data_IF_492712403036
#
_entry.id   IF_492712403036
#
_cell.length_a   1.000
_cell.length_b   1.000
_cell.length_c   1.000
_cell.angle_alpha   90.00
_cell.angle_beta   90.00
_cell.angle_gamma   90.00
#
_symmetry.space_group_name_H-M   'P 1'
#
loop_
_entity.id
_entity.type
_entity.pdbx_description
1 polymer ?
#
# COMPACT_ATOMS: atom_id res chain seq x y z
N UNK A 1 20.73 -1.90 27.19
CA UNK A 1 20.11 -0.10 25.95
C UNK A 1 19.18 -0.45 24.70
N UNK A 2 18.25 -0.95 24.83
CA UNK A 2 17.41 -1.25 23.52
C UNK A 2 17.88 -0.37 22.33
N UNK A 3 18.70 -0.62 21.18
CA UNK A 3 18.62 -0.05 20.32
C UNK A 3 17.15 0.67 19.92
N UNK A 4 17.13 2.15 19.64
CA UNK A 4 15.69 2.55 19.51
C UNK A 4 15.32 2.28 17.97
N UNK A 5 14.57 0.97 17.81
CA UNK A 5 13.91 0.73 16.91
C UNK A 5 13.16 1.95 16.04
N UNK A 6 13.82 1.63 14.86
CA UNK A 6 13.40 2.83 13.13
C UNK A 6 13.19 1.90 12.25
N UNK A 7 12.21 2.83 11.62
CA UNK A 7 12.02 1.42 9.94
C UNK A 7 13.46 1.48 9.27
N UNK A 8 14.09 2.66 9.51
CA UNK A 8 15.76 1.96 8.59
C UNK A 8 16.43 1.03 9.03
N UNK A 9 16.24 0.90 10.83
CA UNK A 9 16.88 -0.03 11.34
C UNK A 9 16.29 -1.81 10.81
N UNK A 10 14.93 -1.56 10.93
CA UNK A 10 13.85 -2.83 10.34
C UNK A 10 14.34 -3.05 9.11
N UNK A 11 14.77 -2.20 8.01
CA UNK A 11 15.03 -2.22 6.81
C UNK A 11 16.95 -3.03 6.47
N UNK A 12 17.74 -2.24 7.85
CA UNK A 12 18.94 -2.58 7.43
C UNK A 12 19.23 -4.60 8.14
N UNK A 13 17.84 -4.61 8.97
CA UNK A 13 17.89 -5.99 9.52
C UNK A 13 17.24 -6.63 9.26
N UNK A 14 16.95 -6.60 7.96
CA UNK A 14 15.89 -7.49 7.04
C UNK A 14 14.60 -7.68 7.41
N UNK A 15 14.07 -6.73 8.76
CA UNK A 15 12.81 -6.97 8.91
C UNK A 15 11.70 -5.73 8.24
N UNK A 16 11.81 -5.44 7.39
CA UNK A 16 10.78 -4.22 6.65
C UNK A 16 9.52 -4.79 6.54
N UNK A 17 8.59 -3.90 7.01
CA UNK A 17 7.03 -4.22 6.72
C UNK A 17 6.43 -2.70 6.35
N UNK A 18 5.94 -3.10 4.90
CA UNK A 18 5.51 -1.98 4.21
C UNK A 18 4.01 -2.42 4.13
N UNK A 19 2.85 -1.36 4.40
CA UNK A 19 1.58 -1.64 4.24
C UNK A 19 1.14 -0.65 3.01
N UNK A 20 0.94 -0.90 1.64
CA UNK A 20 0.28 -0.63 0.72
C UNK A 20 -1.32 -0.41 0.65
N UNK A 21 -1.76 0.98 1.40
CA UNK A 21 -2.96 1.03 1.04
C UNK A 21 -3.39 1.14 -1.14
N UNK A 22 -2.71 1.89 -1.75
CA UNK A 22 -3.49 1.56 -3.14
C UNK A 22 -2.77 2.96 -3.41
N UNK A 23 -1.89 3.32 -4.86
CA UNK A 23 -1.81 4.24 -5.13
C UNK A 23 -2.98 5.22 -5.96
N UNK A 24 -3.65 4.27 -6.31
CA UNK A 24 -5.42 5.58 -7.00
C UNK A 24 -6.16 5.41 -5.71
N UNK A 25 -5.99 4.52 -4.42
CA UNK A 25 -6.79 4.23 -3.48
C UNK A 25 -7.45 5.79 -2.60
N UNK A 26 -8.38 5.98 -3.08
CA UNK A 26 -8.70 7.60 -2.11
C UNK A 26 -9.78 7.71 -1.02
N UNK A 27 -10.07 6.51 -0.96
CA UNK A 27 -11.39 5.85 0.50
C UNK A 27 -10.46 6.39 1.83
N UNK A 28 -10.52 7.65 2.02
CA UNK A 28 -9.98 7.78 3.35
C UNK A 28 -10.33 7.52 4.90
N UNK A 29 -11.59 6.91 4.94
CA UNK A 29 -11.63 6.38 6.13
C UNK A 29 -11.06 4.83 6.43
N UNK A 30 -10.90 4.01 5.29
CA UNK A 30 -10.55 2.94 5.02
C UNK A 30 -8.22 3.00 5.20
N UNK A 31 -8.25 4.26 4.36
CA UNK A 31 -6.98 4.67 4.29
C UNK A 31 -6.35 4.82 6.02
N UNK A 32 -7.15 5.47 6.74
CA UNK A 32 -7.26 6.24 8.01
C UNK A 32 -6.77 5.04 8.37
N UNK A 33 -8.20 3.73 8.99
CA UNK A 33 -8.34 3.03 9.44
C UNK A 33 -7.21 1.70 9.46
N UNK A 34 -6.88 0.96 8.14
CA UNK A 34 -5.71 0.84 7.55
C UNK A 34 -4.64 1.61 8.88
N UNK A 35 -3.62 2.25 8.22
CA UNK A 35 -2.90 3.07 8.63
C UNK A 35 -2.86 2.89 10.40
N UNK A 36 -4.15 3.11 11.35
CA UNK A 36 -4.27 3.25 12.62
C UNK A 36 -3.66 1.82 12.80
N UNK A 37 -4.41 0.74 12.62
CA UNK A 37 -4.30 -1.30 12.74
C UNK A 37 -2.93 -1.39 12.76
N UNK A 38 -2.42 -0.78 11.61
CA UNK A 38 -1.06 -1.38 11.14
C UNK A 38 0.23 -1.07 11.54
N UNK A 39 0.19 0.62 12.19
CA UNK A 39 1.01 1.53 12.95
C UNK A 39 1.21 0.34 14.23
N UNK A 40 -0.19 0.49 14.84
CA UNK A 40 0.00 -0.38 16.45
C UNK A 40 0.44 -1.74 16.40
N UNK A 41 0.30 -2.32 14.67
CA UNK A 41 1.12 -3.42 15.33
C UNK A 41 2.00 -3.27 14.55
N UNK A 42 3.29 -2.51 14.15
CA UNK A 42 4.70 -2.46 14.45
C UNK A 42 4.90 -2.24 12.91
N UNK A 43 4.03 -1.66 11.25
CA UNK A 43 4.56 -1.45 10.55
C UNK A 43 5.61 -0.22 10.38
N UNK A 44 6.92 -0.81 9.39
CA UNK A 44 7.44 0.66 9.37
C UNK A 44 7.12 1.51 7.99
N UNK A 45 6.84 1.04 7.09
CA UNK A 45 5.79 2.61 5.95
C UNK A 45 4.68 2.18 6.04
N UNK A 46 3.79 3.04 5.59
CA UNK A 46 2.36 3.07 5.40
C UNK A 46 2.80 3.93 3.82
N UNK A 47 1.99 3.73 2.93
CA UNK A 47 2.07 3.64 1.03
C UNK A 47 0.73 4.25 0.79
N UNK A 48 0.50 5.27 0.71
CA UNK A 48 -0.72 6.14 0.13
C UNK A 48 -0.56 6.62 -1.15
N UNK A 49 -1.80 6.78 -1.78
CA UNK A 49 -1.93 7.64 -2.79
C UNK A 49 -0.96 8.90 -3.06
N UNK A 50 -0.43 9.08 -3.59
CA UNK A 50 -0.18 10.67 -4.05
C UNK A 50 -1.21 11.73 -4.07
N UNK A 51 -1.82 11.69 -2.90
CA UNK A 51 -2.77 12.69 -3.17
C UNK A 51 -2.98 13.34 -1.51
N UNK A 52 -2.71 14.59 -1.30
CA UNK A 52 -2.66 15.20 -0.15
C UNK A 52 -3.70 15.57 0.93
N UNK A 53 -4.75 14.60 0.46
CA UNK A 53 -6.11 14.35 1.24
C UNK A 53 -5.48 12.96 2.23
N UNK A 54 -5.47 11.89 1.50
CA UNK A 54 -4.80 10.43 1.67
C UNK A 54 -3.50 10.95 2.33
N UNK A 55 -2.72 11.63 1.91
CA UNK A 55 -1.48 11.55 3.20
C UNK A 55 -1.83 12.41 4.85
N UNK A 56 -2.68 13.70 4.35
CA UNK A 56 -3.13 13.86 6.20
C UNK A 56 -3.64 12.80 6.58
N UNK A 57 -4.96 11.68 5.87
CA UNK A 57 -5.88 11.29 6.87
C UNK A 57 -4.48 10.10 7.44
N UNK A 58 -3.31 9.62 6.65
CA UNK A 58 -2.50 8.62 7.55
C UNK A 58 -1.85 9.56 8.44
N UNK A 59 -1.14 10.91 8.44
CA UNK A 59 -0.50 11.74 9.06
C UNK A 59 -1.58 11.77 10.66
N UNK A 60 -2.82 11.68 10.31
CA UNK A 60 -3.72 11.83 11.47
C UNK A 60 -4.25 10.67 12.28
N UNK A 61 -3.74 9.66 11.55
CA UNK A 61 -4.08 8.15 11.98
C UNK A 61 -2.86 7.98 13.03
N UNK A 62 -1.18 7.74 12.18
CA UNK A 62 -0.34 7.99 12.91
C UNK A 62 -0.21 9.16 14.32
N UNK A 63 -0.42 10.07 14.21
CA UNK A 63 -0.60 11.35 15.90
C UNK A 63 -1.92 10.35 16.53
N UNK A 64 -3.15 9.50 16.47
CA UNK A 64 -3.48 8.86 17.19
C UNK A 64 -2.89 7.68 17.46
N UNK A 65 -1.97 6.98 16.74
CA UNK A 65 -1.38 5.70 17.21
C UNK A 65 -0.57 6.63 18.05
N UNK A 66 0.27 7.26 18.08
CA UNK A 66 1.12 7.71 19.17
C UNK A 66 0.95 8.00 20.46
N UNK A 67 -0.60 8.09 20.50
CA UNK A 67 -1.23 8.50 21.96
C UNK A 67 -2.05 7.11 22.28
N UNK A 68 -1.77 6.04 21.49
CA UNK A 68 -2.21 4.60 22.34
C UNK A 68 -0.99 3.69 22.14
N UNK A 69 0.32 3.81 22.45
CA UNK A 69 0.70 3.54 21.99
C UNK A 69 1.48 1.95 23.46
N UNK A 70 1.70 2.96 24.27
CA UNK A 70 1.67 2.24 25.89
C UNK A 70 0.11 1.21 26.04
N UNK A 71 -0.59 1.64 25.26
CA UNK A 71 -1.32 0.34 25.36
C UNK A 71 -1.43 -0.12 24.50
N UNK A 72 -0.97 -0.37 23.02
CA UNK A 72 -0.62 -1.43 22.57
C UNK A 72 0.68 -2.19 23.09
N UNK A 73 1.65 -1.53 23.30
CA UNK A 73 2.53 -2.19 24.30
C UNK A 73 2.31 -2.90 25.04
N UNK A 74 1.44 -3.01 26.34
CA UNK A 74 0.66 -3.36 27.11
C UNK A 74 0.09 -4.89 26.87
N UNK A 75 -0.39 -4.59 25.54
CA UNK A 75 -0.93 -5.77 24.68
C UNK A 75 -0.09 -6.65 24.07
N UNK A 76 0.83 -6.52 24.13
CA UNK A 76 2.23 -7.12 23.35
C UNK A 76 2.36 -6.95 21.87
N UNK A 77 1.78 -5.99 21.36
CA UNK A 77 1.40 -5.54 20.01
C UNK A 77 3.27 -4.56 19.92
N UNK A 78 3.64 -5.12 18.37
CA UNK A 78 4.92 -4.45 17.67
C UNK A 78 5.10 -3.02 17.50
N UNK A 79 4.13 -2.25 18.72
CA UNK A 79 4.35 -0.43 18.15
C UNK A 79 6.11 -0.08 19.04
N UNK A 80 6.41 0.36 18.06
CA UNK A 80 8.26 0.83 18.37
C UNK A 80 8.55 1.85 18.06
N UNK A 81 7.73 2.57 16.77
CA UNK A 81 8.18 3.77 16.52
C UNK A 81 7.31 4.41 15.22
N UNK A 82 6.94 4.90 14.61
CA UNK A 82 5.93 5.63 13.39
C UNK A 82 6.39 5.06 11.94
N UNK A 83 6.16 4.49 11.52
CA UNK A 83 6.09 4.27 10.61
C UNK A 83 6.17 5.65 9.61
N UNK A 84 7.33 5.52 8.52
CA UNK A 84 7.89 6.45 7.12
C UNK A 84 6.42 6.21 6.44
N UNK A 85 5.74 7.54 5.74
CA UNK A 85 4.76 7.84 5.19
C UNK A 85 5.59 7.78 3.55
N UNK A 86 4.95 6.43 2.84
CA UNK A 86 5.43 6.68 1.31
C UNK A 86 4.31 6.89 0.12
N UNK A 87 4.28 8.01 -0.49
CA UNK A 87 3.89 7.63 -1.99
C UNK A 87 4.24 7.42 -3.29
N UNK A 88 3.70 6.83 -4.32
CA UNK A 88 3.84 6.26 -4.81
C UNK A 88 3.43 6.65 -6.11
N UNK A 89 4.05 7.29 -7.65
CA UNK A 89 4.46 8.02 -8.42
C UNK A 89 4.65 7.11 -9.40
N UNK A 90 4.41 7.45 -10.96
CA UNK A 90 4.97 6.76 -12.11
C UNK A 90 5.40 7.52 -13.17
N UNK A 91 6.13 6.60 -13.43
CA UNK A 91 7.15 7.38 -15.10
C UNK A 91 6.10 7.36 -16.72
N UNK A 92 4.55 6.72 -16.24
CA UNK A 92 4.24 6.63 -17.71
C UNK A 92 3.00 5.58 -16.94
N UNK A 93 2.08 5.16 -18.57
CA UNK A 93 1.00 4.09 -18.16
C UNK A 93 1.62 3.41 -16.95
N UNK A 94 0.50 2.59 -16.02
CA UNK A 94 0.67 2.09 -14.90
C UNK A 94 -0.06 1.03 -14.58
N UNK A 95 -0.41 -0.26 -14.13
CA UNK A 95 -1.58 -0.99 -13.74
C UNK A 95 -1.74 -0.22 -12.64
N UNK A 96 -1.14 0.14 -11.29
CA UNK A 96 -1.34 0.73 -9.98
C UNK A 96 -2.53 1.85 -10.40
N UNK A 97 -1.65 2.96 -11.28
CA UNK A 97 -2.28 4.03 -11.63
C UNK A 97 -3.68 3.99 -12.65
N UNK A 98 -4.36 3.21 -12.23
CA UNK A 98 -5.74 3.30 -13.40
C UNK A 98 -7.03 2.99 -12.72
N UNK A 99 -8.32 3.80 -12.94
CA UNK A 99 -9.25 3.23 -12.29
C UNK A 99 -10.34 2.59 -13.51
N UNK A 100 -11.18 1.95 -13.04
CA UNK A 100 -12.48 1.20 -13.78
C UNK A 100 -13.57 2.58 -14.54
N UNK A 101 -13.73 2.81 -15.50
CA UNK A 101 -14.46 3.76 -16.05
C UNK A 101 -15.66 2.99 -16.78
N UNK A 102 -16.75 3.39 -16.96
CA UNK A 102 -18.02 2.96 -17.81
C UNK A 102 -18.83 3.67 -17.92
N UNK A 103 -19.96 4.45 -18.95
CA UNK A 103 -21.31 4.94 -19.18
C UNK A 103 -22.33 3.83 -18.39
N UNK A 104 -22.89 4.21 -17.57
CA UNK A 104 -24.11 3.40 -17.13
C UNK A 104 -25.56 3.14 -17.70
N UNK A 105 -25.56 4.24 -18.51
CA UNK A 105 -26.40 4.51 -19.04
C UNK A 105 -26.26 3.45 -20.30
N UNK A 106 -24.98 2.93 -21.26
CA UNK A 106 -25.28 1.90 -21.61
C UNK A 106 -25.23 0.64 -21.72
N UNK A 107 -25.11 0.40 -19.49
CA UNK A 107 -25.33 -0.83 -19.36
C UNK A 107 -26.59 -1.20 -19.45
N UNK A 108 -27.08 -2.79 -20.32
CA UNK A 108 -28.35 -3.08 -20.71
C UNK A 108 -29.16 -3.48 -18.61
N UNK A 109 -30.42 -3.22 -18.80
CA UNK A 109 -30.44 -3.23 -17.52
C UNK A 109 -30.91 -4.86 -17.62
N UNK A 110 -31.26 -5.60 -18.24
CA UNK A 110 -31.28 -7.24 -18.23
C UNK A 110 -29.75 -8.05 -17.86
N UNK A 111 -28.71 -7.28 -17.96
CA UNK A 111 -26.99 -7.58 -17.73
C UNK A 111 -27.03 -7.86 -16.22
N UNK A 112 -27.15 -9.02 -16.11
CA UNK A 112 -26.60 -9.35 -14.07
C UNK A 112 -25.61 -9.15 -13.44
N UNK A 113 -25.04 -8.02 -14.10
CA UNK A 113 -23.65 -7.16 -13.03
C UNK A 113 -22.82 -7.73 -12.37
N UNK A 114 -22.28 -9.15 -13.20
CA UNK A 114 -20.83 -9.81 -12.17
C UNK A 114 -20.06 -8.48 -11.94
N UNK A 115 -19.56 -7.47 -13.01
CA UNK A 115 -18.79 -6.28 -12.16
C UNK A 115 -19.16 -6.05 -10.69
N UNK A 116 -20.17 -5.76 -10.20
CA UNK A 116 -20.61 -5.20 -9.24
C UNK A 116 -19.66 -6.69 -8.01
N UNK A 117 -20.55 -7.58 -8.06
CA UNK A 117 -20.45 -8.44 -7.38
C UNK A 117 -18.35 -8.80 -7.34
N UNK A 118 -18.21 -9.06 -8.14
CA UNK A 118 -16.31 -9.18 -8.31
C UNK A 118 -15.64 -8.03 -7.93
N UNK A 119 -16.13 -7.09 -7.24
CA UNK A 119 -15.45 -5.52 -6.99
C UNK A 119 -15.17 -5.58 -5.65
N UNK A 120 -14.34 -5.84 -5.01
CA UNK A 120 -13.36 -6.05 -3.73
C UNK A 120 -13.88 -4.60 -3.01
N UNK A 121 -13.82 -3.66 -3.50
CA UNK A 121 -14.04 -2.37 -2.80
C UNK A 121 -15.81 -1.91 -3.55
N UNK A 122 -16.36 -2.59 -3.66
CA UNK A 122 -18.29 -2.15 -3.95
C UNK A 122 -17.78 -0.69 -4.79
N UNK A 123 -16.86 -0.66 -5.60
CA UNK A 123 -16.74 0.75 -6.07
C UNK A 123 -17.75 0.70 -7.29
N UNK A 124 -18.67 -0.47 -7.91
CA UNK A 124 -19.47 -0.19 -8.82
C UNK A 124 -20.94 -0.28 -8.08
N UNK A 125 -21.64 0.69 -8.88
CA UNK A 125 -22.82 0.78 -7.89
C UNK A 125 -23.93 1.09 -8.89
N UNK A 126 -25.68 0.04 -9.23
CA UNK A 126 -26.24 0.50 -9.67
C UNK A 126 -27.40 0.96 -9.15
N UNK A 127 -28.38 2.01 -8.78
CA UNK A 127 -29.58 2.66 -8.36
C UNK A 127 -30.84 1.52 -8.99
N UNK A 128 -31.18 0.62 -8.18
CA UNK A 128 -32.33 -0.22 -8.58
C UNK A 128 -33.72 0.40 -8.17
N UNK A 129 -33.63 1.33 -7.46
CA UNK A 129 -35.03 1.54 -6.97
C UNK A 129 -35.05 3.65 -7.06
N UNK A 130 -36.30 3.32 -8.31
CA UNK A 130 -36.79 5.07 -8.61
C UNK A 130 -37.31 5.27 -7.02
N UNK A 131 -37.19 4.85 -6.39
CA UNK A 131 -38.35 5.56 -4.67
C UNK A 131 -37.08 5.79 -3.91
N UNK A 132 -35.90 5.64 -4.22
CA UNK A 132 -35.07 6.31 -3.05
C UNK A 132 -34.17 7.72 -3.76
N UNK A 133 -33.76 8.29 -3.06
CA UNK A 133 -33.76 9.81 -3.11
C UNK A 133 -31.56 9.61 -3.60
N UNK A 134 -31.17 8.59 -3.99
CA UNK A 134 -30.24 9.07 -4.68
C UNK A 134 -30.23 8.82 -6.40
N UNK A 135 -31.14 9.31 -7.15
CA UNK A 135 -31.35 9.27 -8.57
C UNK A 135 -30.14 9.87 -9.18
N UNK A 136 -29.13 9.42 -9.50
CA UNK A 136 -28.10 9.36 -10.22
C UNK A 136 -26.81 9.09 -10.02
N UNK A 137 -26.57 8.05 -9.33
CA UNK A 137 -25.13 7.73 -8.96
C UNK A 137 -25.31 5.64 -9.54
N UNK A 138 -25.75 5.72 -10.29
CA UNK A 138 -24.89 4.59 -11.03
C UNK A 138 -23.82 4.64 -11.96
N UNK A 139 -22.82 3.75 -11.57
CA UNK A 139 -21.59 4.01 -12.61
C UNK A 139 -20.64 3.35 -11.01
N UNK A 140 -18.85 3.59 -11.69
CA UNK A 140 -18.12 3.82 -10.81
C UNK A 140 -17.75 5.08 -10.11
N UNK A 141 -17.69 4.81 -8.47
CA UNK A 141 -17.29 5.13 -7.47
C UNK A 141 -16.16 5.66 -7.31
N UNK A 142 -14.88 6.38 -8.38
CA UNK A 142 -13.80 7.13 -8.24
C UNK A 142 -12.80 6.59 -6.88
N UNK A 143 -13.59 7.05 -5.88
CA UNK A 143 -12.61 7.54 -4.39
C UNK A 143 -12.42 6.05 -3.91
N UNK A 144 -13.16 4.96 -4.37
CA UNK A 144 -13.05 3.57 -3.68
C UNK A 144 -12.56 2.79 -4.60
N UNK A 145 -12.34 3.25 -6.41
CA UNK A 145 -11.65 2.07 -7.41
C UNK A 145 -10.19 2.08 -6.77
N UNK A 146 -9.62 1.36 -6.66
CA UNK A 146 -8.43 1.44 -6.47
C UNK A 146 -7.64 0.42 -7.74
N UNK A 147 -8.36 0.12 -8.63
CA UNK A 147 -7.67 0.10 -9.42
C UNK A 147 -7.58 -1.58 -10.09
N UNK A 148 -7.93 -2.11 -9.17
CA UNK A 148 -7.82 -3.78 -9.22
C UNK A 148 -8.01 -4.64 -10.85
N UNK A 149 -9.07 -3.51 -11.35
CA UNK A 149 -8.77 -4.52 -12.95
C UNK A 149 -9.97 -5.77 -13.47
N UNK A 150 -10.53 -6.33 -11.87
CA UNK A 150 -11.16 -7.58 -12.05
C UNK A 150 -12.34 -7.30 -12.57
N UNK A 151 -13.05 -6.25 -12.22
CA UNK A 151 -14.30 -5.95 -13.34
C UNK A 151 -14.01 -5.40 -14.88
N UNK A 152 -12.88 -5.95 -15.16
CA UNK A 152 -12.77 -5.26 -16.61
C UNK A 152 -13.17 -6.45 -17.63
N UNK A 153 -12.64 -7.43 -17.17
CA UNK A 153 -12.51 -9.26 -17.88
C UNK A 153 -13.88 -9.69 -17.29
N UNK A 154 -14.58 -9.77 -16.49
CA UNK A 154 -15.82 -10.19 -15.89
C UNK A 154 -16.83 -9.40 -16.33
N UNK A 155 -16.72 -7.89 -17.20
CA UNK A 155 -17.70 -7.68 -18.06
C UNK A 155 -18.43 -8.19 -19.08
N UNK A 156 -19.51 -9.28 -19.27
CA UNK A 156 -20.08 -9.70 -20.37
C UNK A 156 -20.22 -9.08 -21.74
N UNK A 157 -20.63 -7.65 -21.79
CA UNK A 157 -20.76 -6.42 -22.99
C UNK A 157 -19.39 -6.00 -22.96
N UNK A 158 -18.16 -5.69 -22.43
CA UNK A 158 -16.69 -5.15 -22.16
C UNK A 158 -16.80 -4.04 -22.51
N UNK A 159 -18.06 -3.61 -21.51
CA UNK A 159 -18.18 -1.80 -21.22
C UNK A 159 -17.29 -1.06 -20.89
N UNK A 160 -16.80 -1.71 -19.72
CA UNK A 160 -15.60 -1.29 -18.50
C UNK A 160 -14.33 -1.31 -19.36
N UNK A 161 -14.06 0.01 -18.85
CA UNK A 161 -12.31 0.43 -19.44
C UNK A 161 -11.70 0.55 -18.22
N UNK A 162 -10.31 0.62 -18.64
CA UNK A 162 -9.56 0.96 -17.49
C UNK A 162 -9.23 2.73 -18.12
N UNK A 163 -9.16 3.20 -17.47
CA UNK A 163 -8.88 5.03 -17.65
C UNK A 163 -7.18 5.44 -16.89
N UNK A 164 -6.56 5.08 -17.56
CA UNK A 164 -5.61 5.69 -16.86
C UNK A 164 -4.79 6.59 -16.31
N UNK A 165 -4.70 6.74 -15.00
CA UNK A 165 -4.84 8.26 -14.09
C UNK A 165 -3.42 8.67 -14.43
N UNK A 166 -2.87 9.06 -15.49
CA UNK A 166 -1.70 9.73 -15.55
C UNK A 166 -1.66 10.96 -15.09
N UNK A 167 -1.39 11.41 -14.08
CA UNK A 167 -1.32 12.32 -13.31
C UNK A 167 -0.04 13.11 -13.37
N UNK A 168 0.37 14.36 -14.73
CA UNK A 168 1.80 14.80 -15.16
C UNK A 168 2.86 14.56 -13.50
N UNK A 169 3.57 13.49 -13.89
CA UNK A 169 4.21 13.22 -12.45
C UNK A 169 5.14 14.04 -11.92
N UNK A 170 5.86 15.23 -12.80
CA UNK A 170 6.14 16.48 -12.17
C UNK A 170 5.55 17.17 -11.50
N UNK A 171 4.27 17.43 -11.59
CA UNK A 171 3.48 18.14 -10.91
C UNK A 171 2.92 17.83 -9.60
N UNK A 172 2.11 16.38 -9.42
CA UNK A 172 2.82 15.47 -8.29
C UNK A 172 3.30 15.70 -7.77
N UNK A 173 4.87 15.00 -7.74
CA UNK A 173 5.77 15.33 -6.99
C UNK A 173 5.84 16.68 -6.30
N UNK A 174 6.00 17.39 -7.19
CA UNK A 174 6.31 18.66 -6.18
C UNK A 174 5.31 19.40 -5.07
N UNK A 175 3.99 18.93 -5.36
CA UNK A 175 2.68 18.85 -4.50
C UNK A 175 3.08 17.89 -3.34
N UNK A 176 3.22 16.61 -3.52
CA UNK A 176 3.51 15.64 -2.20
C UNK A 176 4.74 16.21 -1.41
N UNK A 177 5.70 16.62 -2.00
CA UNK A 177 7.35 16.69 -1.38
C UNK A 177 6.82 18.16 -0.44
N UNK A 178 6.13 18.94 -1.17
CA UNK A 178 5.50 19.86 0.09
C UNK A 178 4.86 19.83 1.21
N UNK A 179 3.90 18.54 1.24
CA UNK A 179 3.43 17.98 2.34
C UNK A 179 4.29 17.19 3.23
N UNK A 180 5.57 17.30 2.91
CA UNK A 180 6.46 16.68 4.35
C UNK A 180 6.33 15.27 4.19
N UNK A 181 6.35 13.97 3.11
CA UNK A 181 6.39 12.91 2.84
C UNK A 181 7.95 12.48 3.28
N UNK A 182 7.73 10.96 3.91
CA UNK A 182 9.32 10.57 4.04
C UNK A 182 10.09 9.67 3.34
N UNK A 183 9.22 9.62 2.21
CA UNK A 183 9.50 8.09 1.35
C UNK A 183 8.54 8.60 -0.16
N UNK A 184 9.29 8.16 -1.26
CA UNK A 184 9.00 7.92 -2.22
C UNK A 184 9.08 6.75 -3.32
N UNK A 185 7.66 6.05 -3.94
CA UNK A 185 7.76 4.58 -4.67
C UNK A 185 7.82 5.78 -5.68
N UNK A 186 8.62 4.90 -6.89
CA UNK A 186 8.69 5.19 -8.42
C UNK A 186 8.58 3.59 -9.16
N UNK A 187 7.28 3.52 -9.71
CA UNK A 187 7.04 2.83 -10.84
C UNK A 187 7.52 3.30 -11.88
N UNK A 188 7.78 2.16 -12.62
CA UNK A 188 8.71 1.80 -14.03
C UNK A 188 8.51 0.86 -14.82
N UNK A 189 8.58 0.81 -16.08
CA UNK A 189 9.11 -0.46 -16.72
C UNK A 189 10.40 -1.08 -17.48
N UNK A 190 10.85 -1.58 -17.80
CA UNK A 190 12.18 -2.11 -19.13
C UNK A 190 11.71 -1.14 -20.48
N UNK A 191 12.95 -0.38 -20.59
CA UNK A 191 12.31 0.48 -21.75
C UNK A 191 12.02 1.73 -21.59
N UNK A 192 12.00 2.24 -20.10
CA UNK A 192 11.39 3.59 -19.73
C UNK A 192 12.75 4.47 -19.25
N UNK A 193 13.66 4.07 -19.60
CA UNK A 193 15.11 5.15 -19.46
C UNK A 193 14.50 6.65 -19.52
N UNK A 194 14.20 6.91 -20.52
CA UNK A 194 13.75 8.58 -20.97
C UNK A 194 12.54 9.01 -19.99
N UNK A 195 11.63 8.41 -19.62
CA UNK A 195 10.75 8.81 -19.02
C UNK A 195 10.85 8.55 -17.55
N UNK A 196 11.74 7.67 -17.31
CA UNK A 196 12.65 7.92 -15.75
C UNK A 196 13.38 8.69 -15.44
N UNK A 197 14.37 8.99 -16.40
CA UNK A 197 15.19 10.56 -16.53
C UNK A 197 14.32 11.59 -16.13
N UNK A 198 13.13 11.83 -16.83
CA UNK A 198 12.03 13.12 -16.87
C UNK A 198 11.51 13.01 -15.50
N UNK A 199 11.11 12.27 -14.87
CA UNK A 199 10.77 12.24 -13.55
C UNK A 199 11.39 12.55 -12.08
N UNK A 200 12.44 11.70 -12.75
CA UNK A 200 14.29 11.96 -11.64
C UNK A 200 14.52 13.65 -11.71
N UNK A 201 14.10 14.40 -12.80
CA UNK A 201 14.69 15.62 -12.69
C UNK A 201 13.51 16.31 -11.94
N UNK A 202 12.61 16.02 -12.24
CA UNK A 202 11.62 16.65 -10.97
C UNK A 202 11.65 16.22 -9.43
N UNK A 203 12.24 15.18 -8.99
CA UNK A 203 12.17 14.50 -7.72
C UNK A 203 13.39 14.88 -7.02
N UNK A 204 14.53 15.09 -8.12
CA UNK A 204 16.08 15.45 -7.47
C UNK A 204 16.19 16.15 -6.77
N UNK A 205 15.50 17.79 -6.75
CA UNK A 205 15.91 18.81 -5.75
C UNK A 205 15.32 18.86 -4.36
N UNK A 206 14.39 17.32 -4.22
CA UNK A 206 13.96 17.62 -3.20
C UNK A 206 14.57 16.07 -2.19
N UNK A 207 15.23 15.63 -2.77
CA UNK A 207 15.80 14.04 -2.31
C UNK A 207 16.64 14.18 -0.77
N UNK A 208 17.07 15.37 -0.83
CA UNK A 208 17.80 15.61 1.15
C UNK A 208 16.77 15.10 1.67
N UNK A 209 15.11 15.95 1.17
CA UNK A 209 14.26 15.65 2.08
C UNK A 209 13.73 14.22 2.27
N UNK A 210 13.77 13.43 1.50
CA UNK A 210 13.39 11.73 1.80
C UNK A 210 14.14 10.85 2.23
N UNK A 211 14.01 10.23 3.36
CA UNK A 211 14.39 8.85 3.92
C UNK A 211 14.64 8.03 3.22
N UNK A 212 14.18 8.07 2.00
CA UNK A 212 14.05 6.42 1.21
C UNK A 212 13.42 6.67 0.07
N UNK A 213 13.96 6.17 -1.26
CA UNK A 213 13.59 5.64 -2.49
C UNK A 213 13.12 4.66 -2.60
N UNK A 214 12.15 4.22 -3.52
CA UNK A 214 11.92 2.98 -4.18
C UNK A 214 11.65 2.49 -5.14
N UNK A 215 12.14 2.45 -5.96
CA UNK A 215 12.36 1.81 -7.51
C UNK A 215 11.24 0.46 -7.19
N UNK A 216 10.22 0.19 -7.76
CA UNK A 216 8.91 -0.54 -8.28
C UNK A 216 9.09 -0.84 -9.63
N UNK A 217 9.38 -2.03 -10.01
CA UNK A 217 9.76 -2.42 -11.67
C UNK A 217 8.96 -3.86 -11.39
N UNK A 218 8.45 -4.37 -12.42
CA UNK A 218 7.82 -5.95 -12.95
C UNK A 218 8.77 -6.64 -13.67
N UNK A 219 8.71 -7.51 -13.33
CA UNK A 219 9.96 -8.69 -14.25
C UNK A 219 10.04 -8.74 -15.60
N UNK A 220 11.08 -8.64 -16.66
CA UNK A 220 10.78 -8.82 -17.40
C UNK A 220 12.55 -8.66 -18.09
N UNK A 221 12.64 -9.19 -19.45
CA UNK A 221 13.59 -8.88 -20.11
C UNK A 221 14.70 -7.92 -20.00
N UNK A 222 15.88 -7.86 -19.88
CA UNK A 222 17.37 -6.96 -19.68
C UNK A 222 16.54 -6.45 -18.39
N UNK A 223 15.74 -6.49 -17.48
CA UNK A 223 15.73 -6.24 -16.44
C UNK A 223 16.78 -5.79 -15.15
N UNK A 224 18.13 -6.76 -15.43
CA UNK A 224 18.56 -6.32 -14.56
C UNK A 224 20.02 -5.07 -14.95
N UNK A 225 19.88 -5.16 -16.63
CA UNK A 225 20.59 -4.23 -17.10
C UNK A 225 19.86 -2.60 -16.79
N UNK A 226 18.82 -3.15 -16.86
CA UNK A 226 17.72 -1.44 -16.65
C UNK A 226 17.59 -0.97 -15.49
N UNK A 227 17.68 -1.62 -14.12
CA UNK A 227 17.92 -1.56 -13.08
C UNK A 227 19.21 -0.87 -12.95
N UNK A 228 20.25 -1.58 -13.54
CA UNK A 228 21.89 -1.34 -13.20
C UNK A 228 22.08 0.30 -14.04
N UNK A 229 21.34 0.60 -15.22
CA UNK A 229 20.75 2.28 -15.60
C UNK A 229 19.92 2.61 -14.94
N UNK A 230 19.09 2.64 -14.11
CA UNK A 230 18.53 3.44 -13.71
C UNK A 230 19.19 3.88 -12.03
N UNK A 231 20.27 2.74 -11.90
CA UNK A 231 20.75 2.98 -10.10
C UNK A 231 22.25 4.11 -10.44
N UNK A 232 22.72 4.18 -12.10
CA UNK A 232 23.33 5.56 -12.47
C UNK A 232 22.83 6.72 -12.76
N UNK A 233 21.73 7.00 -12.60
CA UNK A 233 20.90 7.54 -13.07
C UNK A 233 20.45 8.58 -11.59
N UNK A 234 20.05 7.78 -10.83
CA UNK A 234 19.86 8.28 -9.32
C UNK A 234 21.03 8.58 -8.46
N UNK A 235 21.91 8.17 -8.53
CA UNK A 235 23.09 7.77 -8.03
C UNK A 235 24.31 9.17 -7.80
N UNK A 236 24.93 9.72 -7.23
CA UNK A 236 24.84 9.14 -5.34
C UNK A 236 23.83 9.38 -4.68
N UNK A 237 22.73 8.62 -3.80
CA UNK A 237 21.74 8.87 -3.17
C UNK A 237 21.83 9.06 -1.66
N UNK A 238 21.33 10.08 -1.12
CA UNK A 238 21.60 10.55 0.14
C UNK A 238 20.63 9.60 1.06
N UNK A 239 19.79 8.75 1.01
CA UNK A 239 18.99 8.33 1.62
C UNK A 239 18.89 6.99 1.10
N UNK A 240 17.97 5.84 2.11
CA UNK A 240 18.20 4.55 1.62
C UNK A 240 17.37 3.96 -0.04
N UNK A 241 17.99 3.17 -0.55
CA UNK A 241 17.43 2.72 -2.04
C UNK A 241 16.50 1.18 -1.56
N UNK A 242 15.23 1.56 -2.13
CA UNK A 242 14.61 0.19 -2.33
C UNK A 242 14.71 -0.33 -3.49
N UNK A 243 14.77 -1.51 -4.35
CA UNK A 243 14.57 -2.26 -5.25
C UNK A 243 13.18 -3.30 -4.91
N UNK A 244 12.38 -2.52 -5.30
CA UNK A 244 10.71 -3.48 -5.20
C UNK A 244 10.53 -4.17 -6.52
N UNK A 245 10.66 -5.49 -6.10
CA UNK A 245 10.27 -6.63 -6.88
C UNK A 245 8.48 -6.65 -7.19
N UNK A 246 7.61 -6.18 -7.98
CA UNK A 246 6.19 -5.68 -8.63
C UNK A 246 6.25 -7.13 -9.29
N UNK A 247 5.98 -8.35 -8.36
CA UNK A 247 4.92 -9.62 -8.63
C UNK A 247 4.04 -9.57 -9.76
N UNK A 248 2.91 -9.89 -9.30
CA UNK A 248 1.73 -9.90 -10.15
C UNK A 248 0.51 -8.85 -9.98
N UNK A 249 1.04 -7.64 -10.33
CA UNK A 249 0.25 -6.51 -10.21
C UNK A 249 -1.22 -6.66 -10.08
N UNK A 250 -1.60 -6.02 -8.63
CA UNK A 250 -3.27 -5.89 -8.78
C UNK A 250 -3.89 -7.63 -9.12
N UNK A 251 -3.32 -8.73 -9.19
CA UNK A 251 -4.14 -9.83 -9.66
C UNK A 251 -5.27 -10.09 -8.51
N UNK A 252 -4.98 -9.55 -7.40
CA UNK A 252 -6.03 -10.30 -6.11
C UNK A 252 -5.81 -11.63 -5.71
N UNK A 253 -4.83 -12.20 -6.69
CA UNK A 253 -4.40 -13.52 -6.17
C UNK A 253 -3.48 -13.89 -5.12
N UNK A 254 -4.07 -14.57 -3.84
CA UNK A 254 -3.84 -14.69 -2.91
C UNK A 254 -3.19 -16.26 -2.26
N UNK A 255 -3.26 -16.50 -3.86
CA UNK A 255 -2.91 -18.33 -3.62
C UNK A 255 -1.61 -18.57 -3.15
N UNK A 256 -0.95 -19.58 -2.99
CA UNK A 256 0.20 -19.62 -2.76
C UNK A 256 1.29 -19.73 -3.88
N UNK A 257 0.62 -19.52 -5.34
CA UNK A 257 1.51 -19.75 -6.90
C UNK A 257 2.01 -18.17 -6.68
N UNK A 258 1.15 -17.39 -6.37
CA UNK A 258 1.81 -15.97 -7.13
C UNK A 258 3.43 -15.29 -5.61
N UNK A 259 2.90 -16.26 -4.69
CA UNK A 259 4.00 -16.07 -3.62
C UNK A 259 4.56 -15.99 -4.23
N UNK A 260 5.23 -17.74 -4.83
CA UNK A 260 6.30 -18.46 -5.46
C UNK A 260 7.35 -17.49 -6.62
N UNK A 261 5.90 -16.86 -7.07
CA UNK A 261 6.77 -16.22 -8.79
C UNK A 261 7.62 -14.95 -7.92
N UNK A 262 6.91 -13.72 -6.90
CA UNK A 262 7.63 -12.67 -6.25
C UNK A 262 9.01 -13.28 -5.75
N UNK A 263 8.84 -14.74 -4.78
CA UNK A 263 10.15 -14.82 -4.37
C UNK A 263 11.27 -15.63 -5.46
N UNK A 264 10.56 -16.02 -6.58
CA UNK A 264 11.76 -16.50 -7.45
C UNK A 264 12.20 -14.86 -8.06
N UNK A 265 11.45 -13.53 -7.78
CA UNK A 265 11.77 -12.61 -8.78
C UNK A 265 12.72 -11.69 -8.03
N UNK A 266 12.31 -11.48 -6.67
CA UNK A 266 13.42 -11.20 -5.71
C UNK A 266 14.96 -11.85 -5.50
N UNK A 267 15.03 -13.16 -6.26
CA UNK A 267 16.02 -13.93 -6.10
C UNK A 267 17.03 -13.34 -6.95
N UNK A 268 16.25 -12.79 -8.13
CA UNK A 268 16.92 -12.34 -9.73
C UNK A 268 17.45 -11.08 -9.27
N UNK A 269 16.90 -10.25 -8.80
CA UNK A 269 17.01 -8.81 -8.30
C UNK A 269 18.41 -9.35 -7.58
N UNK A 270 18.27 -9.97 -5.91
CA UNK A 270 19.56 -10.27 -5.33
C UNK A 270 20.82 -10.74 -5.56
N UNK A 271 20.43 -11.47 -7.09
CA UNK A 271 21.89 -12.02 -7.53
C UNK A 271 22.30 -11.07 -8.83
N UNK A 272 22.11 -9.51 -9.04
CA UNK A 272 22.45 -8.75 -9.62
C UNK A 272 23.16 -7.67 -8.66
N UNK A 273 23.22 -8.03 -7.58
CA UNK A 273 24.10 -7.32 -6.57
C UNK A 273 24.09 -5.91 -6.81
N UNK A 274 22.90 -5.06 -6.56
CA UNK A 274 22.34 -3.79 -7.01
C UNK A 274 23.17 -3.28 -5.30
N UNK A 275 23.43 -1.72 -5.51
CA UNK A 275 23.41 -1.36 -4.09
C UNK A 275 22.30 -1.06 -3.83
N UNK A 276 21.62 -0.87 -2.53
CA UNK A 276 20.19 -0.88 -1.75
C UNK A 276 19.86 -2.16 -1.90
N UNK A 277 18.66 -1.92 -0.75
CA UNK A 277 17.80 -3.10 -0.37
C UNK A 277 16.63 -3.50 -1.62
N UNK A 278 16.52 -5.31 -1.51
CA UNK A 278 15.65 -5.67 -1.83
C UNK A 278 14.29 -6.13 -1.12
N UNK A 279 13.33 -5.52 -1.99
CA UNK A 279 11.62 -5.92 -1.35
C UNK A 279 10.73 -6.67 -2.20
N UNK A 280 9.98 -7.50 -1.25
CA UNK A 280 8.85 -8.19 -2.23
C UNK A 280 7.38 -7.45 -2.49
N UNK A 281 6.93 -7.22 -3.40
CA UNK A 281 5.93 -6.76 -3.78
C UNK A 281 4.89 -7.43 -4.60
N UNK A 282 3.63 -7.36 -4.89
CA UNK A 282 2.91 -7.94 -6.08
C UNK A 282 2.94 -9.58 -6.04
N UNK A 283 1.68 -9.76 -4.82
CA UNK A 283 1.87 -11.41 -4.61
C UNK A 283 1.94 -12.07 -3.17
N UNK A 284 2.30 -11.09 -2.63
CA UNK A 284 2.45 -11.37 -1.10
C UNK A 284 1.23 -11.28 -0.43
N UNK A 285 1.28 -12.27 0.60
CA UNK A 285 0.47 -13.11 1.70
C UNK A 285 0.95 -13.76 2.84
N UNK A 286 0.21 -14.50 3.69
CA UNK A 286 0.29 -15.07 5.04
C UNK A 286 1.54 -15.91 4.49
N UNK A 287 1.66 -16.58 3.47
CA UNK A 287 2.73 -17.46 3.48
C UNK A 287 4.00 -17.02 2.86
N UNK A 288 3.79 -15.58 2.54
CA UNK A 288 5.46 -15.00 2.00
C UNK A 288 6.67 -14.95 3.49
N UNK A 289 6.47 -15.01 4.32
CA UNK A 289 7.46 -14.82 5.04
C UNK A 289 8.14 -16.45 5.61
N UNK A 290 6.69 -17.41 5.94
CA UNK A 290 7.54 -18.73 6.17
C UNK A 290 7.95 -19.39 4.77
N UNK A 291 7.54 -18.97 3.47
CA UNK A 291 8.74 -19.46 2.28
C UNK A 291 9.59 -19.08 2.48
N UNK A 292 9.78 -17.33 2.75
CA UNK A 292 11.38 -17.11 2.48
C UNK A 292 12.59 -17.48 3.71
N UNK A 293 11.53 -17.78 4.55
CA UNK A 293 12.02 -18.71 5.93
C UNK A 293 13.16 -19.70 5.48
N UNK A 294 11.98 -20.60 4.10
CA UNK A 294 12.70 -21.68 3.61
C UNK A 294 13.20 -21.95 2.98
N UNK A 295 13.50 -20.95 2.40
CA UNK A 295 14.74 -20.37 1.11
C UNK A 295 16.00 -19.94 1.61
N UNK A 296 15.83 -19.80 2.66
CA UNK A 296 17.11 -19.19 3.95
C UNK A 296 16.93 -17.36 3.45
N UNK A 297 16.03 -17.05 2.53
CA UNK A 297 16.35 -15.66 1.99
C UNK A 297 15.58 -14.74 3.06
N UNK A 298 15.48 -14.70 4.39
CA UNK A 298 14.98 -13.75 5.23
C UNK A 298 16.46 -13.54 6.01
N UNK A 299 16.75 -12.51 6.47
CA UNK A 299 17.96 -12.44 7.28
C UNK A 299 18.03 -13.14 8.71
N UNK A 300 18.65 -13.56 9.33
CA UNK A 300 19.13 -14.18 10.32
C UNK A 300 20.69 -14.12 10.84
N UNK A 301 20.72 -14.36 12.33
CA UNK A 301 22.05 -13.96 12.76
C UNK A 301 22.80 -14.87 12.20
N UNK A 302 22.89 -15.98 11.62
CA UNK A 302 23.76 -16.92 10.74
C UNK A 302 24.39 -16.15 9.79
N UNK A 303 23.55 -15.58 8.74
CA UNK A 303 23.64 -14.59 8.09
C UNK A 303 24.98 -13.51 8.34
N UNK A 304 24.75 -13.37 9.31
CA UNK A 304 25.28 -11.61 9.92
C UNK A 304 27.25 -12.54 9.80
N UNK A 305 27.06 -13.06 10.51
CA UNK A 305 28.85 -13.41 11.43
C UNK A 305 29.93 -13.92 9.92
N UNK A 306 28.76 -14.17 8.62
CA UNK A 306 30.02 -14.39 7.76
C UNK A 306 31.08 -12.89 7.16
N UNK A 307 29.78 -11.77 7.44
CA UNK A 307 30.29 -10.56 6.73
C UNK A 307 31.33 -9.67 7.97
N UNK A 308 31.87 -10.43 8.99
CA UNK A 308 32.23 -9.51 10.01
C UNK A 308 33.35 -10.12 9.27
N UNK A 309 34.29 -11.08 8.86
CA UNK A 309 35.25 -11.44 8.43
C UNK A 309 35.96 -11.09 7.30
N UNK A 310 35.56 -10.05 6.56
CA UNK A 310 36.19 -9.22 4.89
C UNK A 310 36.02 -7.88 5.05
N UNK A 311 37.19 -7.77 5.13
CA UNK A 311 37.82 -6.25 4.32
C UNK A 311 37.36 -4.86 4.83
N UNK A 312 37.94 -4.03 5.44
CA UNK A 312 37.37 -2.41 6.00
C UNK A 312 37.69 -1.52 5.31
N UNK A 313 37.41 -2.01 3.65
CA UNK A 313 37.41 -0.79 3.03
C UNK A 313 37.04 -0.66 1.38
N UNK A 314 35.32 -0.74 1.30
CA UNK A 314 34.09 -0.97 0.69
C UNK A 314 32.74 -1.32 1.70
N UNK A 315 32.08 -0.72 1.96
CA UNK A 315 30.78 -0.41 2.15
C UNK A 315 29.59 -0.56 1.28
N UNK A 316 29.46 -1.63 0.83
CA UNK A 316 28.35 -1.79 -0.09
C UNK A 316 28.34 -3.56 0.80
N UNK A 317 27.01 -3.53 1.77
CA UNK A 317 26.37 -4.85 1.86
C UNK A 317 25.89 -5.88 0.69
N UNK A 318 26.68 -6.67 0.94
CA UNK A 318 26.30 -7.62 -0.16
C UNK A 318 24.52 -8.69 0.48
N UNK A 319 23.56 -7.24 0.11
CA UNK A 319 22.24 -7.89 0.20
C UNK A 319 22.28 -9.40 -0.20
N UNK A 320 22.30 -10.78 0.38
CA UNK A 320 21.63 -11.42 0.31
C UNK A 320 20.47 -12.14 0.43
N UNK A 321 20.19 -11.36 1.33
CA UNK A 321 18.06 -11.19 1.30
C UNK A 321 17.65 -10.10 1.29
N UNK A 322 16.33 -10.45 1.51
CA UNK A 322 15.44 -9.95 1.04
C UNK A 322 15.24 -8.90 2.15
N UNK A 323 15.08 -7.66 1.84
CA UNK A 323 15.12 -6.68 3.36
C UNK A 323 14.00 -6.56 3.91
N UNK A 324 12.89 -7.07 3.39
CA UNK A 324 11.48 -6.87 3.43
C UNK A 324 10.36 -7.05 2.86
N UNK A 325 9.12 -7.29 3.56
CA UNK A 325 7.62 -7.25 2.29
C UNK A 325 6.83 -6.48 2.33
N UNK A 326 6.23 -6.02 1.54
CA UNK A 326 4.84 -4.93 1.23
C UNK A 326 4.19 -5.81 1.11
N UNK A 327 2.89 -5.45 1.25
CA UNK A 327 1.32 -6.13 1.77
C UNK A 327 0.14 -4.91 0.93
N UNK A 328 -0.35 -5.15 0.21
CA UNK A 328 -1.50 -4.25 -0.27
C UNK A 328 -2.90 -5.22 -0.02
N UNK A 329 -3.34 -6.17 -1.31
CA UNK A 329 -4.67 -6.36 -1.30
C UNK A 329 -4.38 -7.60 0.08
N UNK A 330 -3.91 -8.51 0.06
CA UNK A 330 -4.18 -9.48 1.33
C UNK A 330 -4.34 -8.63 2.25
N UNK A 331 -3.73 -7.34 2.86
CA UNK A 331 -3.29 -6.74 3.95
C UNK A 331 -4.89 -6.16 4.16
N UNK A 332 -5.31 -5.72 2.90
CA UNK A 332 -6.53 -4.93 3.12
C UNK A 332 -7.76 -6.24 3.37
N UNK A 333 -7.90 -6.85 2.65
CA UNK A 333 -8.66 -8.14 2.74
C UNK A 333 -8.38 -8.92 4.30
N UNK A 334 -7.58 -8.80 4.57
CA UNK A 334 -7.25 -8.89 6.42
C UNK A 334 -8.49 -8.47 7.08
N UNK A 335 -8.34 -7.04 6.96
CA UNK A 335 -8.99 -6.15 7.89
C UNK A 335 -10.66 -5.91 7.75
N UNK A 336 -10.78 -6.49 6.00
CA UNK A 336 -12.14 -5.90 5.34
C UNK A 336 -13.28 -6.28 6.62
N UNK A 337 -13.40 -7.44 7.26
CA UNK A 337 -14.65 -7.62 7.87
C UNK A 337 -14.90 -6.93 9.22
N UNK A 338 -13.64 -6.24 9.50
CA UNK A 338 -14.01 -5.20 10.76
C UNK A 338 -14.32 -3.69 10.19
N UNK A 339 -13.72 -3.13 9.00
CA UNK A 339 -14.16 -2.21 7.84
C UNK A 339 -15.18 -2.28 7.56
N UNK A 340 -15.97 -3.19 7.12
CA UNK A 340 -17.76 -3.60 6.67
C UNK A 340 -18.47 -3.47 8.11
N UNK A 341 -18.10 -3.82 9.58
CA UNK A 341 -18.81 -3.94 10.55
C UNK A 341 -18.67 -2.35 10.78
N UNK A 342 -18.06 -1.73 10.81
CA UNK A 342 -17.60 -0.07 11.33
C UNK A 342 -18.33 0.79 10.15
N UNK A 343 -18.59 0.59 9.22
CA UNK A 343 -19.40 0.83 8.09
C UNK A 343 -20.79 0.58 8.20
N UNK A 344 -21.24 -0.12 8.40
CA UNK A 344 -22.89 -0.62 8.50
C UNK A 344 -23.06 -0.41 10.30
N UNK A 345 -22.45 -0.31 10.83
CA UNK A 345 -22.72 0.49 12.32
C UNK A 345 -22.70 2.32 11.91
N UNK A 346 -22.18 2.82 11.19
CA UNK A 346 -22.10 4.04 10.64
C UNK A 346 -23.34 4.59 9.87
N UNK A 347 -23.80 3.80 9.17
CA UNK A 347 -24.93 3.52 8.04
C UNK A 347 -26.41 3.36 8.98
N UNK A 348 -26.26 2.68 10.44
CA UNK A 348 -27.43 2.31 10.65
C UNK A 348 -27.84 3.70 12.24
N UNK A 349 -26.46 4.54 11.84
CA UNK A 349 -26.87 5.41 13.12
C UNK A 349 -27.12 6.81 12.07
N UNK A 350 -26.63 6.98 10.31
CA UNK A 350 -27.30 7.85 10.21
C UNK A 350 -28.69 7.76 9.82
N UNK A 351 -29.27 6.50 9.22
CA UNK A 351 -30.34 6.22 9.34
C UNK A 351 -31.31 6.39 10.86
N UNK A 352 -31.03 6.00 11.90
CA UNK A 352 -31.82 6.33 12.76
C UNK A 352 -31.65 7.86 13.38
N UNK A 353 -30.56 8.52 12.96
CA UNK A 353 -30.60 9.93 13.19
C UNK A 353 -31.92 10.54 12.13
N UNK A 354 -31.90 10.19 11.03
CA UNK A 354 -32.70 10.77 9.90
C UNK A 354 -33.99 10.19 10.17
N UNK A 355 -34.25 9.01 10.85
CA UNK A 355 -35.82 8.69 11.60
C UNK A 355 -36.44 9.83 12.70
N UNK A 356 -35.39 10.10 13.70
CA UNK A 356 -35.18 11.17 14.75
C UNK A 356 -36.13 12.59 14.50
N UNK A 357 -35.07 12.68 13.67
CA UNK A 357 -34.99 14.31 12.64
C UNK A 357 -35.91 14.93 11.88
N UNK A 358 -36.56 13.99 11.17
CA UNK A 358 -37.67 13.68 10.41
C UNK A 358 -37.31 14.90 9.27
N UNK A 359 -35.72 14.87 8.74
CA UNK A 359 -35.40 16.35 7.69
C UNK A 359 -34.57 15.33 6.74
N UNK A 360 -34.74 15.60 5.25
CA UNK A 360 -34.74 15.14 4.16
C UNK A 360 -33.38 15.99 3.49
N UNK A 361 -33.35 16.92 4.19
CA UNK A 361 -32.28 17.56 3.57
C UNK A 361 -32.16 18.69 4.23
N UNK A 362 -30.82 19.35 5.00
CA UNK A 362 -29.80 20.22 4.21
C UNK A 362 -28.15 19.13 4.68
N UNK A 363 -28.06 19.28 6.18
CA UNK A 363 -27.35 18.64 6.81
C UNK A 363 -26.36 17.05 6.71
N UNK A 364 -27.26 16.30 5.99
CA UNK A 364 -26.41 15.10 5.70
C UNK A 364 -24.93 15.10 5.23
N UNK A 365 -24.56 15.97 4.58
CA UNK A 365 -23.33 15.82 3.47
C UNK A 365 -22.05 16.36 4.61
N UNK A 366 -22.91 17.24 5.64
CA UNK A 366 -21.57 17.98 6.82
C UNK A 366 -21.50 16.21 7.72
N UNK A 367 -22.30 15.63 7.80
CA UNK A 367 -22.11 14.83 8.86
C UNK A 367 -21.75 13.41 8.16
N UNK A 368 -21.55 12.86 6.79
CA UNK A 368 -21.05 12.30 6.19
C UNK A 368 -19.30 11.95 6.36
N UNK A 369 -18.72 13.39 6.23
CA UNK A 369 -17.33 13.66 6.15
C UNK A 369 -16.44 13.38 7.51
N UNK A 370 -16.90 13.17 8.30
CA UNK A 370 -15.97 13.70 9.23
C UNK A 370 -17.04 12.71 10.62
N UNK A 371 -17.82 11.69 10.18
CA UNK A 371 -18.54 10.82 11.70
C UNK A 371 -17.22 10.27 12.30
N UNK A 372 -17.42 10.74 13.53
CA UNK A 372 -16.35 9.90 14.74
C UNK A 372 -16.45 8.16 14.23
N UNK A 373 -17.70 8.29 14.00
CA UNK A 373 -17.80 6.31 13.90
C UNK A 373 -17.56 5.63 13.11
N UNK A 374 -16.46 6.24 11.84
CA UNK A 374 -15.81 6.00 10.69
C UNK A 374 -14.34 5.54 11.05
N UNK A 375 -14.05 6.00 12.64
CA UNK A 375 -12.96 6.07 13.28
C UNK A 375 -12.83 4.64 14.29
N UNK A 376 -11.76 3.55 13.60
CA UNK A 376 -11.36 2.35 14.83
C UNK A 376 -11.24 2.88 15.97
N UNK A 377 -10.71 3.89 16.46
CA UNK A 377 -10.36 4.12 17.92
C UNK A 377 -11.61 4.80 18.53
N UNK A 378 -12.42 5.21 18.32
CA UNK A 378 -13.57 5.33 19.14
C UNK A 378 -14.48 4.20 19.17
N UNK A 379 -13.72 2.98 18.64
CA UNK A 379 -14.57 1.57 19.31
C UNK A 379 -13.68 0.66 19.30
N UNK A 380 -13.40 0.67 20.87
CA UNK A 380 -11.75 -0.36 21.69
C UNK A 380 -12.03 -1.50 21.20
N UNK A 381 -13.08 -2.02 21.15
CA UNK A 381 -12.77 -3.66 20.68
C UNK A 381 -12.06 -3.76 19.64
N UNK A 382 -12.72 -3.45 18.38
CA UNK A 382 -12.87 -3.06 17.31
C UNK A 382 -11.94 -2.72 16.55
N UNK A 383 -10.99 -1.90 17.42
CA UNK A 383 -9.30 -1.43 17.20
C UNK A 383 -8.73 -2.42 17.52
N UNK A 384 -8.52 -3.25 18.48
CA UNK A 384 -7.85 -4.05 19.29
C UNK A 384 -7.97 -5.32 18.07
N UNK A 385 -9.43 -5.46 17.97
CA UNK A 385 -9.55 -6.92 17.11
C UNK A 385 -8.78 -6.77 15.36
N UNK A 386 -8.72 -5.55 15.04
CA UNK A 386 -8.25 -5.02 13.81
C UNK A 386 -5.99 -4.86 14.07
N UNK A 387 -6.29 -4.55 15.00
CA UNK A 387 -4.67 -4.58 15.60
C UNK A 387 -4.03 -5.99 15.61
N UNK A 388 -5.03 -6.97 16.40
CA UNK A 388 -4.69 -8.29 16.02
C UNK A 388 -4.49 -8.86 15.03
N UNK A 389 -5.71 -8.69 14.32
CA UNK A 389 -5.46 -9.38 12.86
C UNK A 389 -3.79 -8.65 11.71
N UNK A 390 -3.87 -7.62 11.86
CA UNK A 390 -2.73 -6.61 11.07
C UNK A 390 -1.67 -7.29 12.10
N UNK A 391 -1.22 -7.08 13.21
CA UNK A 391 -0.62 -8.14 14.14
C UNK A 391 0.51 -9.56 13.59
N UNK A 392 -0.52 -10.42 13.59
CA UNK A 392 -0.88 -11.72 12.78
C UNK A 392 0.32 -11.91 11.77
N UNK A 393 0.50 -11.16 10.73
CA UNK A 393 1.07 -10.84 9.83
C UNK A 393 2.18 -9.45 9.53
N UNK A 394 2.19 -8.64 10.90
CA UNK A 394 2.91 -7.93 10.91
C UNK A 394 4.23 -8.74 11.98
N UNK A 395 4.04 -9.86 12.76
CA UNK A 395 4.67 -10.23 13.75
C UNK A 395 5.44 -10.94 13.18
N UNK A 396 5.21 -11.93 11.99
CA UNK A 396 5.74 -12.67 10.99
C UNK A 396 7.18 -12.56 9.92
N UNK A 397 7.68 -10.81 9.88
CA UNK A 397 8.35 -10.55 9.78
C UNK A 397 9.69 -9.64 10.93
N UNK A 398 8.83 -9.17 11.77
CA UNK A 398 9.14 -8.67 13.02
C UNK A 398 9.66 -9.92 13.79
N UNK A 399 9.05 -10.70 14.67
CA UNK A 399 9.52 -12.09 14.81
C UNK A 399 11.08 -13.20 14.10
N UNK A 400 11.37 -12.83 12.93
CA UNK A 400 11.94 -14.41 12.18
C UNK A 400 13.79 -14.63 13.44
N UNK A 401 13.83 -13.39 14.46
CA UNK A 401 15.35 -13.14 14.85
C UNK A 401 14.86 -14.49 16.35
N UNK A 402 13.57 -15.05 16.66
CA UNK A 402 12.88 -15.17 18.02
C UNK A 402 12.91 -16.92 17.89
N UNK A 403 13.48 -17.51 16.88
CA UNK A 403 13.99 -18.81 17.14
C UNK A 403 15.06 -19.86 17.06
#
# INVERSE_FOLDING_TARGET
MRERYSPLISLKKGHWFKLICGASFQHLPTVRNLTLAYTLAGADCIDVAADPAAIASAGQALQVASGLQDWAKSQGFGYQALPWIMVSINDGEDPHFRKAEFDPSVCPTDCWRPCEKVCPADAIVFSEDRNTITCGNSGVIDELCYGCGRCLSVCPKQLIQARSYVSTPSSIASLVLQTGVDAIEIHTQVGRESDFQRLWKSIKPWVNQLKLIAISCPDGEGLVEYLQSLYEIISPLPCALIWQTDGKPMSGDIGAGSTMAAIRFSQKVLNAKLPGYVQLAGGTNNFTVAKLVAKGLLASENNKQENSAKNLNTYIPENRFVSGVAYGSYARVLLSPILEKLEKMHKSQLQAIEFAYGTTSIHAKELTNDSQLTKLEVLPELLWEAVSLANSLVSQIKTSDLK
#
